data_IF_408194467090
#
_entry.id   IF_408194467090
#
_cell.length_a   1.000
_cell.length_b   1.000
_cell.length_c   1.000
_cell.angle_alpha   90.00
_cell.angle_beta   90.00
_cell.angle_gamma   90.00
#
_symmetry.space_group_name_H-M   'P 1'
#
loop_
_entity.id
_entity.type
_entity.pdbx_description
1 polymer ?
#
# COMPACT_ATOMS: atom_id res chain seq x y z
N UNK A 1 2.02 3.03 19.77
CA UNK A 1 2.52 3.60 18.46
C UNK A 1 1.75 2.32 17.62
N UNK A 2 0.94 1.33 17.95
CA UNK A 2 0.59 0.93 16.41
C UNK A 2 -0.98 0.87 16.18
N UNK A 3 -1.31 2.30 16.30
CA UNK A 3 -2.47 2.69 16.08
C UNK A 3 -2.22 4.38 15.24
N UNK A 4 -2.17 4.87 14.09
CA UNK A 4 -2.17 6.10 13.21
C UNK A 4 -3.52 6.39 13.05
N UNK A 5 -3.67 7.63 13.71
CA UNK A 5 -4.80 8.29 13.49
C UNK A 5 -5.22 9.40 13.23
N UNK A 6 -5.56 9.91 12.01
CA UNK A 6 -5.41 11.46 11.56
C UNK A 6 -6.41 12.88 13.09
N UNK A 7 -5.50 13.78 13.22
CA UNK A 7 -6.74 14.23 14.46
C UNK A 7 -7.17 15.27 13.83
N UNK A 8 -8.00 14.99 12.43
CA UNK A 8 -8.84 16.14 11.71
C UNK A 8 -9.95 15.51 10.90
N UNK A 9 -10.89 16.14 11.51
CA UNK A 9 -11.97 15.27 10.60
C UNK A 9 -12.30 15.36 8.93
N UNK A 10 -13.34 14.40 8.36
CA UNK A 10 -13.15 14.47 7.29
C UNK A 10 -13.58 15.79 6.74
N UNK A 11 -13.09 16.16 5.41
CA UNK A 11 -13.33 17.20 5.19
C UNK A 11 -14.92 17.78 4.36
N UNK A 12 -14.99 19.11 4.91
CA UNK A 12 -16.84 19.11 4.88
C UNK A 12 -17.34 18.85 3.54
N UNK A 13 -16.67 18.66 2.37
CA UNK A 13 -16.87 19.02 0.99
C UNK A 13 -17.41 17.13 0.46
N UNK A 14 -16.17 16.20 1.28
CA UNK A 14 -16.44 14.90 1.61
C UNK A 14 -17.96 14.35 2.07
N UNK A 15 -17.79 14.94 3.43
CA UNK A 15 -18.79 14.58 3.79
C UNK A 15 -20.09 15.37 3.35
N UNK A 16 -20.38 16.39 2.80
CA UNK A 16 -21.57 16.46 1.65
C UNK A 16 -21.73 15.62 0.59
N UNK A 17 -21.03 15.20 -0.15
CA UNK A 17 -20.86 14.11 -0.97
C UNK A 17 -21.77 13.07 -1.22
N UNK A 18 -21.24 12.15 0.68
CA UNK A 18 -21.32 11.50 1.20
C UNK A 18 -23.46 11.31 1.77
N UNK A 19 -23.55 12.63 2.37
CA UNK A 19 -24.87 12.62 2.56
C UNK A 19 -25.90 12.38 1.41
N UNK A 20 -25.44 13.54 0.23
CA UNK A 20 -25.99 13.85 -1.15
C UNK A 20 -26.15 12.35 -1.68
N UNK A 21 -25.17 11.76 -1.78
CA UNK A 21 -25.14 10.04 -2.08
C UNK A 21 -26.01 8.94 -1.70
N UNK A 22 -26.60 8.75 -0.33
CA UNK A 22 -27.04 8.63 0.44
C UNK A 22 -28.82 8.57 0.26
N UNK A 23 -29.10 10.15 0.14
CA UNK A 23 -30.62 10.92 0.09
C UNK A 23 -31.24 10.77 -1.13
N UNK A 24 -30.11 10.35 -2.53
CA UNK A 24 -30.63 10.15 -3.75
C UNK A 24 -30.98 8.75 -3.80
N UNK A 25 -30.00 7.97 -3.33
CA UNK A 25 -30.42 6.14 -3.51
C UNK A 25 -29.15 5.55 -4.12
N UNK A 26 -28.48 6.36 -4.24
CA UNK A 26 -27.40 6.16 -5.40
C UNK A 26 -26.87 5.04 -4.82
N UNK A 27 -26.13 4.96 -3.53
CA UNK A 27 -25.70 3.44 -2.63
C UNK A 27 -26.95 2.54 -2.36
N UNK A 28 -28.11 2.56 -2.59
CA UNK A 28 -28.92 1.51 -2.82
C UNK A 28 -28.81 -0.10 -3.34
N UNK A 29 -28.07 -0.04 -4.11
CA UNK A 29 -27.95 -0.94 -5.68
C UNK A 29 -26.26 -1.82 -5.12
N UNK A 30 -26.50 -2.97 -5.35
CA UNK A 30 -25.15 -3.39 -5.78
C UNK A 30 -24.19 -2.84 -6.81
N UNK A 31 -23.00 -2.99 -6.37
CA UNK A 31 -22.32 -2.46 -7.63
C UNK A 31 -21.05 -3.72 -7.77
N UNK A 32 -20.00 -3.39 -8.68
CA UNK A 32 -19.19 -4.00 -9.11
C UNK A 32 -18.16 -4.39 -7.78
N UNK A 33 -17.47 -5.70 -7.65
CA UNK A 33 -16.25 -6.04 -6.57
C UNK A 33 -15.35 -4.94 -6.59
N UNK A 34 -15.14 -4.39 -7.94
CA UNK A 34 -13.69 -3.54 -7.83
C UNK A 34 -14.23 -1.87 -7.72
N UNK A 35 -15.40 -1.42 -7.13
CA UNK A 35 -16.27 -0.44 -7.26
C UNK A 35 -16.69 0.30 -8.29
N UNK A 36 -17.38 1.27 -8.36
CA UNK A 36 -18.12 1.86 -9.36
C UNK A 36 -17.46 2.13 -10.22
N UNK A 37 -17.11 2.48 -11.80
CA UNK A 37 -16.39 3.19 -12.68
C UNK A 37 -16.04 4.30 -12.92
N UNK A 38 -17.02 4.88 -12.21
CA UNK A 38 -16.64 6.76 -11.41
C UNK A 38 -15.68 6.68 -10.52
N UNK A 39 -15.80 6.01 -9.30
CA UNK A 39 -14.90 5.98 -8.38
C UNK A 39 -13.50 5.14 -8.93
N UNK A 40 -13.61 4.74 -9.72
CA UNK A 40 -12.03 3.95 -10.59
C UNK A 40 -11.36 4.92 -11.51
N UNK A 41 -12.14 5.91 -12.28
CA UNK A 41 -11.40 6.84 -13.20
C UNK A 41 -11.39 8.20 -12.29
N UNK A 42 -12.21 8.32 -11.15
CA UNK A 42 -11.87 9.35 -10.79
C UNK A 42 -10.17 9.14 -9.63
N UNK A 43 -9.80 7.86 -9.02
CA UNK A 43 -8.52 7.43 -8.62
C UNK A 43 -7.11 7.18 -9.76
N UNK A 44 -7.93 6.89 -11.38
CA UNK A 44 -7.16 7.16 -12.07
C UNK A 44 -6.42 8.30 -12.58
N UNK A 45 -7.57 9.46 -12.13
CA UNK A 45 -7.23 10.71 -12.34
C UNK A 45 -6.44 11.28 -11.22
N UNK A 46 -6.59 10.95 -10.45
CA UNK A 46 -5.56 11.37 -9.21
C UNK A 46 -4.68 11.04 -9.47
N UNK A 47 -4.08 9.46 -9.54
CA UNK A 47 -3.00 9.48 -9.77
C UNK A 47 -1.87 9.76 -10.61
N UNK A 48 -2.69 10.14 -11.90
CA UNK A 48 -2.08 10.68 -13.12
C UNK A 48 -1.50 12.20 -12.78
N UNK A 49 -2.74 12.95 -11.92
CA UNK A 49 -2.24 14.17 -11.23
C UNK A 49 -1.17 14.62 -10.31
N UNK A 50 -1.59 13.94 -9.57
CA UNK A 50 -0.65 14.14 -8.22
C UNK A 50 0.62 13.09 -7.78
N UNK A 51 0.31 11.72 -8.92
CA UNK A 51 1.76 10.83 -8.80
C UNK A 51 1.67 10.49 -9.87
N UNK A 52 1.52 11.53 -10.88
CA UNK A 52 2.47 11.52 -12.14
C UNK A 52 2.37 10.33 -13.05
N UNK A 53 1.82 9.55 -13.04
CA UNK A 53 1.85 8.21 -14.01
C UNK A 53 0.30 7.79 -14.19
N UNK A 54 0.21 7.29 -15.53
CA UNK A 54 -1.31 6.34 -15.78
C UNK A 54 -1.52 5.40 -15.11
N UNK A 55 -2.59 4.92 -14.97
CA UNK A 55 -3.05 3.74 -14.78
C UNK A 55 -4.47 3.56 -15.03
N UNK A 56 -4.54 2.41 -15.92
CA UNK A 56 -6.25 2.51 -16.61
C UNK A 56 -6.89 1.94 -15.32
N UNK A 57 -7.95 3.03 -15.01
CA UNK A 57 -9.36 2.20 -14.42
C UNK A 57 -9.32 0.31 -14.04
N UNK A 58 -9.47 0.23 -14.95
CA UNK A 58 -9.72 -1.44 -15.04
C UNK A 58 -8.59 -2.14 -13.88
N UNK A 59 -7.36 -1.23 -13.70
CA UNK A 59 -6.33 -2.06 -13.19
C UNK A 59 -6.72 -1.17 -11.25
N UNK A 60 -7.71 -0.70 -11.57
CA UNK A 60 -7.95 -0.26 -10.00
C UNK A 60 -9.16 -1.24 -9.00
N UNK A 61 -9.24 -0.99 -8.01
CA UNK A 61 -9.72 -1.84 -7.25
C UNK A 61 -9.81 -0.95 -6.15
N UNK A 62 -11.69 -0.16 -5.87
CA UNK A 62 -11.67 0.31 -4.67
C UNK A 62 -11.92 -0.67 -3.30
N UNK A 63 -11.22 -0.33 -2.31
CA UNK A 63 -11.79 -1.09 -1.05
C UNK A 63 -12.41 -0.61 -0.05
N UNK A 64 -12.62 -1.01 1.13
CA UNK A 64 -12.91 -0.62 2.54
C UNK A 64 -11.77 -0.49 3.49
N UNK A 65 -10.73 0.07 2.81
CA UNK A 65 -9.68 0.55 3.38
C UNK A 65 -8.37 0.20 3.16
N UNK A 66 -7.04 0.70 4.07
CA UNK A 66 -6.11 -0.32 3.17
C UNK A 66 -5.87 -1.39 3.98
N UNK A 67 -6.20 -2.05 4.47
CA UNK A 67 -6.32 -2.86 5.08
C UNK A 67 -6.63 -4.36 4.21
N UNK A 68 -8.07 -3.88 3.44
CA UNK A 68 -8.42 -4.82 2.38
C UNK A 68 -8.03 -4.62 1.74
N UNK A 69 -7.05 -3.83 1.03
CA UNK A 69 -6.48 -3.32 0.02
C UNK A 69 -5.23 -4.36 -0.11
N UNK A 70 -4.24 -4.21 1.39
CA UNK A 70 -3.33 -4.66 1.57
C UNK A 70 -3.32 -6.91 1.53
N UNK A 71 -4.68 -6.57 2.13
CA UNK A 71 -4.89 -8.59 2.05
C UNK A 71 -5.17 -8.98 0.66
N UNK A 72 -5.94 -8.15 0.09
CA UNK A 72 -6.07 -8.45 -1.24
C UNK A 72 -4.83 -8.96 -2.15
N UNK A 73 -4.06 -8.00 -2.11
CA UNK A 73 -2.84 -7.84 -2.44
C UNK A 73 -1.77 -8.91 -2.17
N UNK A 74 -1.90 -9.43 -0.84
CA UNK A 74 -0.77 -10.40 -0.18
C UNK A 74 -1.30 -11.79 -0.86
N UNK A 75 -2.87 -11.78 -0.74
CA UNK A 75 -3.27 -12.95 -1.24
C UNK A 75 -3.60 -13.66 -2.59
N UNK A 76 -3.55 -12.45 -3.10
CA UNK A 76 -3.67 -12.50 -4.76
C UNK A 76 -1.89 -12.72 -5.45
N UNK A 77 -1.06 -12.74 -4.53
CA UNK A 77 0.74 -12.75 -4.97
C UNK A 77 1.29 -14.15 -4.20
N UNK A 78 0.79 -14.28 -3.06
CA UNK A 78 1.56 -15.11 -2.05
C UNK A 78 1.25 -16.21 -2.11
N UNK A 79 1.66 -17.35 -2.23
CA UNK A 79 1.38 -18.85 -1.98
C UNK A 79 1.92 -19.33 -0.98
N UNK A 80 1.56 -20.65 -0.68
CA UNK A 80 1.23 -21.10 0.64
C UNK A 80 3.25 -21.46 0.85
N UNK A 81 3.57 -21.27 1.85
CA UNK A 81 5.14 -21.22 2.05
C UNK A 81 6.24 -20.66 1.51
N UNK A 82 5.02 -19.33 0.25
CA UNK A 82 6.53 -18.38 -0.10
C UNK A 82 6.86 -17.10 1.14
N UNK A 83 7.68 -16.28 0.90
CA UNK A 83 8.44 -15.54 1.87
C UNK A 83 7.80 -13.94 1.21
N UNK A 84 7.27 -13.46 2.63
CA UNK A 84 6.66 -11.79 1.78
C UNK A 84 8.39 -10.84 3.01
N UNK A 85 8.67 -10.15 2.02
CA UNK A 85 9.45 -9.48 3.59
C UNK A 85 8.70 -7.79 3.63
N UNK A 86 9.11 -8.06 5.04
CA UNK A 86 8.41 -7.06 5.63
C UNK A 86 9.42 -6.14 6.54
N UNK A 87 9.21 -4.82 6.77
CA UNK A 87 10.00 -3.93 7.23
C UNK A 87 10.19 -3.98 8.96
N UNK A 88 11.13 -4.03 9.88
CA UNK A 88 11.22 -4.31 11.35
C UNK A 88 11.60 -3.04 11.88
N UNK A 89 10.87 -1.73 12.62
CA UNK A 89 9.71 -2.42 13.19
C UNK A 89 8.38 -1.48 11.75
N UNK A 90 7.61 -2.49 11.68
CA UNK A 90 6.65 -2.09 10.37
C UNK A 90 5.31 -1.80 11.05
N UNK A 91 3.96 -1.87 9.93
CA UNK A 91 3.05 -2.09 10.39
C UNK A 91 2.14 -3.85 10.56
N UNK A 92 2.08 -4.14 12.16
CA UNK A 92 1.84 -5.41 12.30
C UNK A 92 0.76 -6.21 11.48
N UNK A 93 -0.15 -5.27 10.20
CA UNK A 93 -0.83 -6.38 9.64
C UNK A 93 -0.01 -6.99 8.29
N UNK A 94 1.20 -6.43 7.88
CA UNK A 94 2.32 -7.50 6.76
C UNK A 94 2.43 -8.67 7.75
N UNK A 95 2.76 -8.52 8.65
CA UNK A 95 3.23 -9.96 9.62
C UNK A 95 1.92 -10.86 9.51
N UNK A 96 0.91 -10.24 9.96
CA UNK A 96 -0.54 -11.02 9.91
C UNK A 96 -1.08 -11.44 8.95
N UNK A 97 -0.99 -10.45 7.97
CA UNK A 97 -2.11 -11.16 6.22
C UNK A 97 -0.72 -11.79 5.69
N UNK A 98 0.40 -12.08 5.52
CA UNK A 98 1.34 -12.99 5.28
C UNK A 98 0.71 -14.15 5.77
N UNK A 99 0.75 -14.40 7.05
CA UNK A 99 0.31 -15.58 8.07
C UNK A 99 -1.03 -16.47 6.97
N UNK A 100 -1.74 -15.02 7.13
CA UNK A 100 -3.22 -15.69 6.69
C UNK A 100 -3.24 -16.10 5.44
N UNK A 101 -2.44 -15.15 4.48
CA UNK A 101 -2.33 -16.25 2.60
C UNK A 101 -1.07 -17.36 3.00
N UNK A 102 -0.67 -18.24 4.22
CA UNK A 102 0.11 -18.95 4.35
C UNK A 102 1.53 -19.16 4.10
N UNK A 103 1.92 -17.63 3.36
CA UNK A 103 3.37 -17.35 3.78
C UNK A 103 4.46 -17.35 4.66
N UNK A 104 5.31 -16.93 4.80
CA UNK A 104 6.24 -16.96 5.99
C UNK A 104 7.16 -14.94 5.96
N UNK A 105 6.55 -14.34 6.89
CA UNK A 105 6.79 -13.03 7.06
C UNK A 105 8.47 -13.19 7.60
N UNK A 106 9.38 -12.58 6.28
CA UNK A 106 10.86 -12.23 6.77
C UNK A 106 11.07 -11.20 6.90
N UNK A 107 11.28 -10.40 8.47
CA UNK A 107 11.63 -9.25 8.54
C UNK A 107 12.95 -8.92 7.70
N UNK A 108 12.89 -7.35 7.73
CA UNK A 108 13.75 -6.59 7.34
C UNK A 108 14.34 -5.27 8.07
N UNK A 109 15.98 -5.64 8.83
CA UNK A 109 16.06 -4.13 9.85
C UNK A 109 16.13 -2.93 9.23
N UNK A 110 15.48 -1.93 9.54
CA UNK A 110 15.78 -0.83 8.90
C UNK A 110 17.23 -0.24 9.45
N UNK A 111 17.23 1.25 8.34
CA UNK A 111 18.53 2.11 8.74
C UNK A 111 18.50 2.71 10.06
N UNK A 112 19.36 3.05 10.51
CA UNK A 112 19.31 4.06 11.92
C UNK A 112 18.89 5.14 11.60
N UNK A 113 18.36 5.82 10.60
CA UNK A 113 17.31 6.72 10.10
C UNK A 113 15.99 6.35 10.06
N UNK A 114 15.28 5.23 10.06
CA UNK A 114 14.37 4.41 9.91
C UNK A 114 13.70 4.19 8.33
N UNK A 115 15.08 4.43 7.86
CA UNK A 115 13.99 4.17 5.97
C UNK A 115 14.82 2.58 5.92
N UNK A 116 14.35 2.25 4.82
CA UNK A 116 14.53 0.68 4.61
C UNK A 116 15.61 0.44 3.84
N UNK A 117 16.72 -0.46 4.13
CA UNK A 117 17.92 -0.58 2.82
C UNK A 117 17.33 -1.33 1.49
N UNK A 118 17.66 -0.77 0.47
CA UNK A 118 17.53 -1.60 -0.71
C UNK A 118 18.15 -3.01 -0.98
N UNK A 119 19.43 -2.84 -0.15
CA UNK A 119 20.67 -3.38 0.04
C UNK A 119 20.38 -4.75 0.37
N UNK A 120 19.42 -4.66 2.13
CA UNK A 120 19.28 -5.53 3.26
C UNK A 120 17.76 -6.11 2.22
N UNK A 121 17.27 -5.56 1.42
CA UNK A 121 16.00 -6.34 0.68
C UNK A 121 16.69 -7.44 -0.17
N UNK A 122 17.38 -6.53 -0.94
CA UNK A 122 18.03 -7.50 -1.82
C UNK A 122 18.29 -8.73 -1.32
N UNK A 123 19.57 -8.46 -0.59
CA UNK A 123 20.48 -9.96 0.15
C UNK A 123 18.94 -10.76 0.63
N UNK A 124 18.27 -9.99 1.03
CA UNK A 124 17.27 -11.34 1.74
C UNK A 124 16.29 -12.04 0.73
N UNK A 125 16.19 -11.28 -0.41
CA UNK A 125 15.75 -12.16 -1.49
C UNK A 125 15.93 -13.93 -1.73
N UNK A 126 15.47 -14.86 -1.86
CA UNK A 126 15.71 -16.21 -2.29
C UNK A 126 14.39 -16.23 -3.07
N UNK A 127 14.55 -17.78 -3.35
CA UNK A 127 13.94 -18.54 -4.67
C UNK A 127 12.57 -19.02 -4.28
N UNK A 128 12.24 -18.50 -2.76
CA UNK A 128 10.72 -18.21 -2.30
C UNK A 128 10.23 -16.94 -2.33
N UNK A 129 10.93 -15.83 -2.38
CA UNK A 129 10.49 -14.69 -2.28
C UNK A 129 9.16 -14.47 -3.21
N UNK A 130 7.91 -14.31 -2.47
CA UNK A 130 7.30 -13.55 -3.94
C UNK A 130 7.29 -12.09 -3.74
N UNK A 131 7.22 -11.49 -2.83
CA UNK A 131 7.24 -9.81 -2.04
C UNK A 131 8.02 -9.74 -0.97
N UNK A 132 7.94 -8.24 -1.59
CA UNK A 132 8.46 -7.32 -0.43
C UNK A 132 7.59 -5.57 -0.32
N UNK A 133 7.91 -5.47 0.84
CA UNK A 133 6.44 -4.39 1.25
C UNK A 133 7.55 -3.20 1.39
N UNK A 134 7.01 -1.68 1.13
CA UNK A 134 7.70 -0.67 0.93
C UNK A 134 6.84 -0.12 1.80
N UNK A 135 6.48 1.03 2.81
CA UNK A 135 5.59 1.97 3.31
C UNK A 135 6.75 3.42 3.44
N UNK A 136 6.18 4.34 3.17
CA UNK A 136 6.65 5.74 2.80
C UNK A 136 5.27 6.38 2.69
N UNK A 137 5.22 7.74 4.00
CA UNK A 137 5.75 7.52 5.12
C UNK A 137 5.65 6.22 5.85
N UNK A 138 6.42 6.14 6.53
CA UNK A 138 6.40 4.46 7.12
C UNK A 138 5.62 4.77 8.56
N UNK A 139 4.57 3.27 8.68
CA UNK A 139 3.96 3.40 10.12
C UNK A 139 5.36 2.27 10.78
N UNK A 140 5.46 2.78 11.92
CA UNK A 140 4.88 3.57 12.96
C UNK A 140 6.26 4.63 13.13
N UNK A 141 7.10 4.54 11.89
CA UNK A 141 8.33 5.43 12.26
C UNK A 141 8.34 6.82 11.80
N UNK A 142 7.42 7.14 10.42
CA UNK A 142 7.20 8.24 9.79
C UNK A 142 8.20 8.55 8.69
N UNK A 143 9.33 7.88 8.54
CA UNK A 143 10.68 7.70 8.22
C UNK A 143 9.76 7.73 6.53
N UNK A 144 10.70 8.75 5.89
CA UNK A 144 10.24 8.96 4.11
C UNK A 144 11.43 8.16 3.84
N UNK A 145 11.11 7.31 2.41
CA UNK A 145 12.10 6.72 1.58
C UNK A 145 12.77 7.98 0.08
N UNK A 146 13.47 7.74 -0.05
CA UNK A 146 14.33 8.54 -0.57
C UNK A 146 13.75 8.00 -2.04
N UNK A 147 13.90 9.41 -3.19
CA UNK A 147 13.73 9.17 -4.39
C UNK A 147 14.61 8.04 -5.14
N UNK A 148 15.80 8.17 -4.62
CA UNK A 148 16.97 6.78 -4.87
C UNK A 148 16.77 5.58 -4.55
N UNK A 149 16.23 5.62 -3.16
CA UNK A 149 15.89 4.36 -2.76
C UNK A 149 14.72 3.23 -3.04
N UNK A 150 13.74 4.48 -3.48
CA UNK A 150 12.72 3.56 -4.61
C UNK A 150 13.12 3.16 -6.13
N UNK A 151 13.91 4.24 -6.52
CA UNK A 151 14.23 3.74 -8.04
C UNK A 151 15.04 2.04 -8.06
N UNK A 152 15.61 2.17 -6.63
CA UNK A 152 16.60 1.13 -6.06
C UNK A 152 15.43 -0.37 -6.12
N UNK A 153 14.47 0.28 -5.68
CA UNK A 153 13.21 -1.07 -4.84
C UNK A 153 12.79 -1.63 -6.45
N UNK A 154 12.19 -0.80 -7.27
CA UNK A 154 12.05 -0.83 -8.44
C UNK A 154 12.58 -1.70 -9.34
N UNK A 155 14.11 -1.71 -9.43
CA UNK A 155 15.28 -2.39 -10.22
C UNK A 155 15.15 -3.70 -9.30
N UNK A 156 15.23 -3.74 -8.28
CA UNK A 156 15.12 -5.28 -7.27
C UNK A 156 13.70 -6.20 -7.50
N UNK A 157 12.80 -5.35 -7.52
CA UNK A 157 11.34 -5.84 -8.09
C UNK A 157 11.42 -6.61 -9.69
N UNK A 158 12.13 -5.85 -10.76
CA UNK A 158 12.16 -6.25 -12.37
C UNK A 158 13.42 -7.23 -12.10
N UNK A 159 14.83 -7.36 -11.59
CA UNK A 159 15.55 -8.31 -11.75
C UNK A 159 15.27 -9.37 -10.90
N UNK A 160 14.26 -9.60 -9.96
CA UNK A 160 14.42 -10.68 -9.22
C UNK A 160 13.00 -11.39 -9.53
N UNK A 161 12.25 -10.33 -10.35
CA UNK A 161 11.04 -11.39 -10.63
C UNK A 161 9.91 -11.13 -9.53
N UNK A 162 9.99 -10.33 -8.41
CA UNK A 162 9.21 -10.22 -7.25
C UNK A 162 8.20 -8.85 -7.35
N UNK A 163 7.24 -9.44 -6.27
CA UNK A 163 6.35 -7.76 -6.01
C UNK A 163 6.29 -7.18 -5.68
N UNK A 164 6.86 -5.76 -5.76
CA UNK A 164 6.90 -4.65 -4.69
C UNK A 164 5.68 -4.27 -4.66
N UNK A 165 5.38 -4.40 -3.05
CA UNK A 165 3.93 -3.46 -2.58
C UNK A 165 4.05 -2.14 -1.83
N UNK A 166 3.71 -0.85 -2.70
CA UNK A 166 3.83 -0.01 -2.21
C UNK A 166 2.83 0.45 -1.11
N UNK A 167 3.36 0.47 -0.29
CA UNK A 167 1.89 1.35 1.40
C UNK A 167 2.06 2.59 1.01
N UNK A 168 1.30 3.53 0.51
CA UNK A 168 1.21 5.01 0.25
C UNK A 168 0.16 5.34 1.57
N UNK A 169 -0.80 5.01 1.92
CA UNK A 169 -1.30 5.45 2.71
C UNK A 169 -1.26 6.82 3.04
N UNK A 170 -0.01 7.22 3.61
CA UNK A 170 0.53 8.77 4.47
C UNK A 170 1.19 9.51 3.10
N UNK A 171 1.20 9.37 1.43
CA UNK A 171 2.01 9.83 1.01
C UNK A 171 1.50 11.36 0.82
N UNK A 172 0.77 11.92 1.57
CA UNK A 172 0.43 13.31 1.96
C UNK A 172 0.66 14.10 3.00
N UNK A 173 1.07 13.14 4.17
CA UNK A 173 1.37 13.24 5.71
C UNK A 173 3.16 13.46 5.29
N UNK A 174 3.82 14.64 4.38
CA UNK A 174 5.23 14.65 4.68
C UNK A 174 5.69 16.48 5.50
N UNK A 175 6.58 16.57 6.38
CA UNK A 175 6.74 17.83 6.75
C UNK A 175 8.58 17.31 6.76
N UNK A 176 8.07 18.66 5.56
CA UNK A 176 9.74 19.08 5.55
C UNK A 176 10.67 18.04 4.58
N UNK A 177 11.02 17.94 3.97
CA UNK A 177 11.49 17.08 2.71
C UNK A 177 12.26 17.91 2.15
#
# INVERSE_FOLDING_TARGET
LGLGQPDFPTPEHARTAAVEAIESGATDAYTSNKGTVELREAIAEKTARDNGYDVDPEHVIATAGGSEALHIAIEAHVDAGQEVLIPDPGFVSYEALTHLAGGTPVPVDLREDLTMDPADVEAAITDDTAMFVVCSPANPTGAVQSEADMREFARIADEHDVVCLSDEVYERIVFEG
#
